data_IF_111375351519
#
_entry.id   IF_111375351519
#
_cell.length_a   1.000
_cell.length_b   1.000
_cell.length_c   1.000
_cell.angle_alpha   90.00
_cell.angle_beta   90.00
_cell.angle_gamma   90.00
#
_symmetry.space_group_name_H-M   'P 1'
#
loop_
_entity.id
_entity.type
_entity.pdbx_description
1 polymer ?
#
# COMPACT_ATOMS: atom_id res chain seq x y z
N UNK A 1 -5.11 8.15 6.60
CA UNK A 1 -5.84 8.47 7.51
C UNK A 1 -6.84 9.95 7.35
N UNK A 2 -6.75 10.62 6.58
CA UNK A 2 -7.27 11.83 6.32
C UNK A 2 -8.47 11.41 5.35
N UNK A 3 -9.15 10.49 5.26
CA UNK A 3 -9.92 10.42 4.52
C UNK A 3 -10.27 10.40 2.71
N UNK A 4 -9.77 10.83 2.29
CA UNK A 4 -10.01 11.32 0.87
C UNK A 4 -9.76 10.06 -0.20
N UNK A 5 -9.50 8.77 0.21
CA UNK A 5 -9.29 7.79 -0.46
C UNK A 5 -9.75 6.87 0.03
N UNK A 6 -10.83 5.32 -0.26
CA UNK A 6 -10.90 4.22 0.07
C UNK A 6 -9.96 3.34 -0.66
N UNK A 7 -8.97 2.61 0.12
CA UNK A 7 -7.71 1.85 0.30
C UNK A 7 -8.13 0.27 0.12
N UNK A 8 -8.12 -0.76 -1.16
CA UNK A 8 -8.21 -1.95 -1.12
C UNK A 8 -7.49 -2.54 -1.84
N UNK A 9 -6.86 -3.68 -1.02
CA UNK A 9 -6.42 -4.96 -1.43
C UNK A 9 -5.39 -5.38 -0.50
N UNK A 10 -4.51 -5.73 -0.35
CA UNK A 10 -3.47 -6.30 0.66
C UNK A 10 -2.74 -5.28 1.91
N UNK A 11 -2.55 -5.40 3.02
CA UNK A 11 -1.12 -4.69 3.54
C UNK A 11 -0.38 -4.50 3.03
N UNK A 12 0.21 -3.30 3.18
CA UNK A 12 1.55 -2.93 2.23
C UNK A 12 2.61 -3.40 3.08
N UNK A 13 3.76 -3.56 2.69
CA UNK A 13 5.33 -4.22 3.31
C UNK A 13 5.56 -3.21 4.55
N UNK A 14 5.49 -1.61 4.34
CA UNK A 14 5.65 -1.17 5.61
C UNK A 14 7.25 -0.91 5.73
N UNK A 15 7.82 -0.66 4.88
CA UNK A 15 9.01 -0.09 4.14
C UNK A 15 8.97 0.64 4.29
N UNK A 16 9.05 2.12 5.48
CA UNK A 16 8.86 3.48 5.66
C UNK A 16 10.63 4.11 5.66
N UNK A 17 11.13 3.32 6.61
CA UNK A 17 12.43 4.24 6.33
C UNK A 17 13.26 5.02 5.80
N UNK A 18 13.42 6.44 5.68
CA UNK A 18 14.19 6.90 4.83
C UNK A 18 14.93 6.90 4.69
N UNK A 19 15.92 6.38 3.28
CA UNK A 19 17.10 5.25 3.35
C UNK A 19 17.81 6.54 2.18
N UNK A 20 18.96 6.74 2.50
CA UNK A 20 20.32 6.75 1.31
C UNK A 20 21.14 5.95 0.96
N UNK A 21 21.62 6.01 -0.68
CA UNK A 21 22.25 5.23 -0.98
C UNK A 21 23.57 5.82 -1.26
N UNK A 22 24.89 4.80 -0.64
CA UNK A 22 26.11 5.44 -0.96
C UNK A 22 27.18 4.17 -1.39
N UNK A 23 28.06 5.23 -2.65
CA UNK A 23 28.63 4.22 -3.47
C UNK A 23 30.18 3.54 -2.39
N UNK A 24 30.59 2.64 -2.32
CA UNK A 24 31.73 2.30 -1.52
C UNK A 24 32.75 2.31 -2.60
N UNK A 25 34.04 2.11 -2.11
CA UNK A 25 35.24 2.14 -2.48
C UNK A 25 35.43 0.97 -3.83
N UNK A 26 34.50 -0.32 -3.21
CA UNK A 26 34.38 -1.13 -4.24
C UNK A 26 33.55 -1.28 -5.66
N UNK A 27 33.04 0.00 -5.48
CA UNK A 27 31.95 0.13 -6.22
C UNK A 27 30.58 -0.65 -6.03
N UNK A 28 30.36 -1.19 -5.06
CA UNK A 28 29.34 -1.82 -4.22
C UNK A 28 28.46 -0.59 -4.14
N UNK A 29 26.98 -0.50 -3.75
CA UNK A 29 26.13 0.54 -3.52
C UNK A 29 25.27 0.08 -1.85
N UNK A 30 25.85 0.73 -0.92
CA UNK A 30 25.25 0.52 0.66
C UNK A 30 23.96 1.45 0.73
N UNK A 31 22.84 0.53 1.01
CA UNK A 31 21.75 1.69 1.41
C UNK A 31 21.26 1.62 2.88
N UNK A 32 21.45 2.39 3.59
CA UNK A 32 21.26 2.76 4.97
C UNK A 32 19.97 3.43 5.26
N UNK A 33 19.08 3.77 6.31
CA UNK A 33 18.19 4.82 6.68
C UNK A 33 18.36 5.60 7.83
N UNK A 34 17.94 6.68 7.12
CA UNK A 34 18.76 8.17 7.65
C UNK A 34 17.43 8.64 8.80
N UNK A 35 16.26 8.21 9.13
CA UNK A 35 15.14 8.57 10.11
C UNK A 35 14.15 7.56 9.62
N UNK A 36 13.51 7.94 10.72
CA UNK A 36 12.23 7.47 10.91
C UNK A 36 10.83 7.61 10.62
N UNK A 37 9.58 7.43 9.91
CA UNK A 37 8.23 7.68 10.00
C UNK A 37 7.38 7.67 10.92
N UNK A 38 6.47 8.01 11.16
CA UNK A 38 5.34 8.27 11.56
C UNK A 38 4.43 8.84 11.17
N UNK A 39 3.15 8.57 10.68
CA UNK A 39 1.79 8.82 10.55
C UNK A 39 1.39 10.09 11.25
N UNK A 40 0.46 11.33 10.82
CA UNK A 40 -0.17 12.13 11.38
C UNK A 40 -0.65 11.88 12.71
N UNK A 41 -0.93 10.61 12.86
CA UNK A 41 -1.73 10.26 14.08
C UNK A 41 -0.62 9.39 14.77
N UNK A 42 0.66 9.45 14.88
CA UNK A 42 1.60 9.16 15.62
C UNK A 42 1.73 7.64 15.41
N UNK A 43 1.44 7.15 14.62
CA UNK A 43 1.21 5.38 14.67
C UNK A 43 2.53 4.91 13.44
N UNK A 44 3.02 4.27 14.31
CA UNK A 44 4.23 3.40 13.18
C UNK A 44 3.74 2.88 12.46
N UNK A 45 4.49 2.74 11.44
CA UNK A 45 4.07 2.23 10.01
C UNK A 45 4.90 0.82 9.33
N UNK A 46 6.34 1.67 10.22
CA UNK A 46 7.19 0.79 9.98
C UNK A 46 7.15 -1.10 10.07
N UNK A 47 7.36 -1.65 9.62
CA UNK A 47 7.09 -3.21 9.91
C UNK A 47 5.69 -3.76 9.79
N UNK A 48 4.75 -3.05 9.85
CA UNK A 48 3.07 -3.11 9.36
C UNK A 48 2.52 -2.88 8.02
N UNK A 49 3.21 -1.71 7.83
CA UNK A 49 2.19 -1.06 6.72
C UNK A 49 1.09 -0.71 7.04
N UNK A 50 0.68 -0.23 5.63
CA UNK A 50 -1.21 0.66 5.59
C UNK A 50 -1.75 -0.89 5.61
N UNK A 51 -2.63 -1.04 6.36
CA UNK A 51 -4.16 -2.48 6.50
C UNK A 51 -5.15 -1.03 5.48
N UNK A 52 -4.99 -2.10 4.02
CA UNK A 52 -6.48 -1.21 3.27
C UNK A 52 -7.99 -0.55 3.78
N UNK A 53 -8.59 -0.18 3.74
CA UNK A 53 -9.76 0.02 4.30
C UNK A 53 -10.79 -1.41 3.86
N UNK A 54 -11.06 -1.94 2.77
CA UNK A 54 -11.00 -3.38 2.32
C UNK A 54 -9.99 -4.10 1.86
N UNK A 55 -10.45 -5.64 2.96
CA UNK A 55 -9.01 -6.15 2.10
C UNK A 55 -9.69 -7.10 1.36
N UNK A 56 -8.76 -7.15 0.17
CA UNK A 56 -9.16 -7.76 -1.16
C UNK A 56 -7.49 -8.75 -1.54
N UNK A 57 -8.11 -10.01 -1.31
CA UNK A 57 -6.98 -10.88 -1.90
C UNK A 57 -7.13 -11.01 -3.03
N UNK A 58 -6.15 -10.99 -4.27
CA UNK A 58 -6.06 -11.91 -5.39
C UNK A 58 -5.80 -13.20 -5.16
N UNK A 59 -6.64 -14.13 -5.89
CA UNK A 59 -6.50 -15.60 -5.78
C UNK A 59 -6.00 -15.89 -7.02
N UNK A 60 -5.24 -17.32 -6.97
CA UNK A 60 -4.58 -17.71 -8.20
C UNK A 60 -5.81 -18.06 -8.65
N UNK A 61 -6.54 -18.58 -8.59
CA UNK A 61 -7.59 -18.77 -9.63
C UNK A 61 -7.97 -17.79 -10.60
N UNK A 62 -8.27 -16.35 -9.95
CA UNK A 62 -8.48 -14.92 -10.89
C UNK A 62 -7.41 -14.72 -11.09
N UNK A 63 -6.48 -14.40 -10.80
CA UNK A 63 -5.18 -14.38 -11.95
C UNK A 63 -4.90 -15.33 -13.02
N UNK A 64 -4.74 -16.68 -12.82
CA UNK A 64 -5.06 -17.91 -13.78
C UNK A 64 -6.05 -17.49 -14.92
N UNK A 65 -7.39 -17.04 -14.36
CA UNK A 65 -8.37 -16.78 -15.68
C UNK A 65 -8.21 -15.13 -16.53
N UNK A 66 -7.08 -14.38 -15.99
CA UNK A 66 -6.55 -13.17 -16.10
C UNK A 66 -7.56 -11.91 -15.63
N UNK A 67 -7.92 -12.28 -14.51
CA UNK A 67 -9.29 -11.59 -13.86
C UNK A 67 -8.40 -10.82 -12.81
N UNK A 68 -8.87 -9.12 -12.26
CA UNK A 68 -8.17 -8.51 -11.40
C UNK A 68 -9.37 -8.70 -10.14
N UNK A 69 -9.15 -9.06 -8.94
CA UNK A 69 -10.05 -8.97 -8.11
C UNK A 69 -10.35 -7.54 -6.87
N UNK A 70 -8.80 -6.87 -7.19
CA UNK A 70 -8.91 -5.83 -6.48
C UNK A 70 -9.60 -4.78 -7.76
N UNK A 71 -9.25 -4.68 -8.73
CA UNK A 71 -9.82 -3.19 -9.84
C UNK A 71 -11.31 -3.89 -9.88
N UNK A 72 -11.72 -5.07 -9.99
CA UNK A 72 -13.07 -5.60 -9.56
C UNK A 72 -13.67 -4.75 -8.58
N UNK A 73 -13.29 -4.95 -7.10
CA UNK A 73 -13.70 -4.69 -5.81
C UNK A 73 -13.98 -3.03 -6.21
N UNK A 74 -12.53 -2.37 -6.63
CA UNK A 74 -12.84 -1.14 -6.64
C UNK A 74 -13.76 -0.22 -7.36
N UNK A 75 -14.03 -1.47 -8.18
CA UNK A 75 -14.89 -0.42 -9.85
C UNK A 75 -16.63 -0.36 -8.79
N UNK A 76 -16.67 -1.88 -8.32
CA UNK A 76 -18.38 -1.85 -7.30
C UNK A 76 -18.03 -0.94 -6.37
N UNK A 77 -16.70 -0.34 -5.42
CA UNK A 77 -16.77 0.45 -4.48
C UNK A 77 -17.36 2.61 -5.33
N UNK A 78 -16.54 2.30 -6.31
CA UNK A 78 -17.09 3.77 -6.42
C UNK A 78 -18.47 3.94 -7.64
N UNK A 79 -18.96 2.48 -7.83
CA UNK A 79 -20.22 2.53 -8.32
C UNK A 79 -21.29 3.09 -7.38
N UNK A 80 -21.08 2.09 -6.51
CA UNK A 80 -21.89 2.29 -5.12
C UNK A 80 -22.22 3.70 -4.54
N UNK A 81 -20.94 3.81 -4.14
CA UNK A 81 -20.50 5.67 -4.30
C UNK A 81 -21.47 6.33 -4.78
N UNK A 82 -21.19 6.28 -5.95
CA UNK A 82 -21.70 7.55 -6.55
C UNK A 82 -23.20 7.06 -7.20
N UNK A 83 -24.02 6.49 -6.62
CA UNK A 83 -25.45 5.92 -5.96
C UNK A 83 -25.83 6.94 -5.08
N UNK A 84 -25.37 7.04 -3.95
CA UNK A 84 -25.53 7.01 -2.62
C UNK A 84 -25.15 8.86 -2.72
N UNK A 85 -24.60 9.31 -3.97
CA UNK A 85 -24.46 10.71 -3.68
C UNK A 85 -25.26 11.15 -5.30
N UNK A 86 -26.12 10.43 -5.53
CA UNK A 86 -27.34 11.06 -6.75
C UNK A 86 -28.76 10.91 -5.45
#
# INVERSE_FOLDING_TARGET
>A
EIGRATVLGTSSAGAVLPSVFDTLPTGAIFQYAVSDYRSPREVLIEGRGVHPDVEVRQTRKALLSGGDAQLAAAVKVILEKGKVNK
#
